data_IF_144994311138
#
_entry.id   IF_144994311138
#
_cell.length_a   1.000
_cell.length_b   1.000
_cell.length_c   1.000
_cell.angle_alpha   90.00
_cell.angle_beta   90.00
_cell.angle_gamma   90.00
#
_symmetry.space_group_name_H-M   'P 1'
#
loop_
_entity.id
_entity.type
_entity.pdbx_description
1 polymer ?
#
# COMPACT_ATOMS: atom_id res chain seq x y z
N UNK A 1 -6.16 13.17 -6.29
CA UNK A 1 -5.52 11.53 -6.28
C UNK A 1 -4.81 11.73 -5.29
N UNK A 2 -4.90 10.67 -3.91
CA UNK A 2 -3.96 10.55 -2.63
C UNK A 2 -2.22 10.29 -2.86
N UNK A 3 -1.79 11.38 -2.19
CA UNK A 3 -0.47 11.12 -2.26
C UNK A 3 -0.10 9.61 -1.21
N UNK A 4 0.69 8.97 -1.23
CA UNK A 4 0.63 7.79 -0.10
C UNK A 4 2.31 7.39 0.29
N UNK A 5 2.66 8.04 0.78
CA UNK A 5 3.88 7.38 1.13
C UNK A 5 4.12 5.76 1.71
N UNK A 6 5.52 5.51 1.81
CA UNK A 6 5.47 4.03 2.26
C UNK A 6 6.13 3.89 3.43
N UNK A 7 6.14 3.39 4.23
CA UNK A 7 7.17 2.88 5.17
C UNK A 7 6.73 1.34 5.15
N UNK A 8 8.13 0.44 5.22
CA UNK A 8 8.01 -0.47 5.67
C UNK A 8 9.04 -1.02 6.96
N UNK A 9 8.55 -1.90 7.55
CA UNK A 9 9.11 -1.87 8.94
C UNK A 9 9.84 -3.37 8.80
N UNK A 10 11.07 -3.90 9.34
CA UNK A 10 11.86 -4.87 9.80
C UNK A 10 12.43 -4.57 11.31
N UNK A 11 12.56 -5.14 12.04
CA UNK A 11 12.85 -5.21 13.68
C UNK A 11 12.53 -3.58 14.32
N UNK A 12 11.17 -2.87 13.63
CA UNK A 12 10.92 -1.59 14.08
C UNK A 12 11.50 -0.57 13.52
N UNK A 13 12.45 -0.83 12.51
CA UNK A 13 13.14 -0.07 12.06
C UNK A 13 12.43 0.72 10.38
N UNK A 14 12.73 1.55 9.44
CA UNK A 14 12.34 2.03 8.50
C UNK A 14 13.04 1.10 7.21
N UNK A 15 12.60 0.39 6.64
CA UNK A 15 13.63 -0.26 5.71
C UNK A 15 13.08 -0.06 4.16
N UNK A 16 13.47 -0.26 3.25
CA UNK A 16 13.08 -0.43 1.79
C UNK A 16 13.90 -2.14 0.67
N UNK A 17 13.36 -2.63 0.83
CA UNK A 17 13.73 -3.94 -0.30
C UNK A 17 13.53 -3.39 -1.22
N UNK A 18 14.00 -4.03 -2.56
CA UNK A 18 13.68 -4.18 -4.07
C UNK A 18 13.02 -5.59 -4.13
N UNK A 19 11.71 -5.30 -5.01
CA UNK A 19 11.09 -6.57 -5.13
C UNK A 19 10.42 -7.64 -4.20
N UNK A 20 10.68 -6.93 -2.90
CA UNK A 20 10.59 -8.12 -1.93
C UNK A 20 11.47 -8.68 -1.65
N UNK A 21 12.74 -8.58 -1.76
CA UNK A 21 13.92 -9.56 -1.68
C UNK A 21 14.32 -8.53 -0.15
N UNK A 22 14.47 -9.77 0.90
CA UNK A 22 14.77 -9.53 2.18
C UNK A 22 16.56 -8.86 2.13
N UNK A 23 16.94 -9.56 1.08
CA UNK A 23 19.08 -9.39 0.72
C UNK A 23 18.98 -8.27 0.76
N UNK A 24 18.08 -7.56 0.00
CA UNK A 24 18.15 -6.19 -0.71
C UNK A 24 18.02 -5.34 0.61
N UNK A 25 18.14 -5.64 1.74
CA UNK A 25 17.17 -4.64 3.32
C UNK A 25 18.55 -3.48 2.89
N UNK A 26 17.46 -2.20 3.08
CA UNK A 26 18.32 -1.05 3.37
C UNK A 26 17.80 -0.45 4.30
N UNK A 27 18.03 -0.23 5.46
CA UNK A 27 17.65 0.92 6.89
C UNK A 27 17.43 2.37 6.36
N UNK A 28 16.75 3.00 5.97
CA UNK A 28 16.39 4.26 5.66
C UNK A 28 16.82 5.33 7.02
N UNK A 29 15.69 4.79 7.84
CA UNK A 29 15.76 5.48 9.55
C UNK A 29 15.32 4.78 10.45
N UNK A 30 16.04 4.71 11.78
CA UNK A 30 16.09 3.71 13.12
C UNK A 30 14.62 4.00 13.37
N UNK A 31 13.69 5.44 13.37
CA UNK A 31 12.56 5.99 13.71
C UNK A 31 12.05 5.76 12.78
N UNK A 32 10.86 5.42 12.75
CA UNK A 32 9.37 5.11 11.85
C UNK A 32 9.05 6.25 12.14
N UNK A 33 8.48 6.63 13.67
CA UNK A 33 8.07 7.67 13.27
C UNK A 33 8.38 9.24 13.14
N UNK A 34 9.52 9.19 13.06
CA UNK A 34 10.48 10.70 12.26
C UNK A 34 9.83 10.75 11.13
N UNK A 35 9.89 9.67 10.44
CA UNK A 35 10.07 9.50 9.09
C UNK A 35 8.62 9.83 8.73
N UNK A 36 7.23 9.61 9.56
CA UNK A 36 6.03 9.96 9.42
C UNK A 36 5.68 11.15 9.68
N UNK A 37 6.50 11.62 10.67
CA UNK A 37 6.24 13.05 10.84
C UNK A 37 6.78 13.92 10.37
N UNK A 38 8.11 13.68 9.05
CA UNK A 38 8.75 14.44 8.16
C UNK A 38 7.40 14.54 6.75
N UNK A 39 6.56 13.08 6.44
CA UNK A 39 5.79 13.54 6.01
C UNK A 39 4.41 14.24 6.22
N UNK A 40 3.66 13.86 7.83
CA UNK A 40 2.86 15.38 8.33
C UNK A 40 3.10 16.30 8.11
N UNK A 41 4.53 16.75 8.30
CA UNK A 41 4.91 18.19 8.62
C UNK A 41 4.80 18.81 6.75
N UNK A 42 4.69 17.87 5.76
CA UNK A 42 4.49 18.46 4.30
C UNK A 42 3.03 18.20 3.71
N UNK A 43 1.95 18.52 4.59
CA UNK A 43 1.02 18.18 4.32
C UNK A 43 0.59 17.23 3.87
N UNK A 44 1.11 16.04 4.03
CA UNK A 44 0.52 14.50 3.44
C UNK A 44 -0.10 13.65 4.39
N UNK A 45 -1.31 13.11 4.19
CA UNK A 45 -2.54 13.05 5.15
C UNK A 45 -2.71 11.29 4.64
N UNK A 46 -1.84 10.20 4.76
CA UNK A 46 -1.94 9.28 4.28
C UNK A 46 -0.89 8.46 4.14
N UNK A 47 -1.01 7.19 4.91
CA UNK A 47 0.63 6.53 4.82
C UNK A 47 0.33 5.02 5.03
N UNK A 48 1.10 4.74 3.91
CA UNK A 48 0.67 2.92 3.80
C UNK A 48 2.05 2.56 4.74
N UNK A 49 1.53 1.19 5.72
CA UNK A 49 2.65 1.20 6.54
C UNK A 49 2.38 -0.60 6.77
N UNK A 50 3.70 -0.84 6.57
CA UNK A 50 3.74 -2.49 6.04
C UNK A 50 4.51 -3.11 7.07
N UNK A 51 4.10 -4.20 7.60
CA UNK A 51 4.85 -4.87 8.40
C UNK A 51 5.70 -6.14 8.17
N UNK A 52 7.19 -6.40 7.25
CA UNK A 52 7.64 -7.14 6.89
C UNK A 52 8.38 -8.52 7.64
N UNK A 53 8.15 -8.37 9.23
CA UNK A 53 8.24 -9.26 9.91
C UNK A 53 6.97 -9.81 10.17
N UNK A 54 5.59 -9.19 9.97
CA UNK A 54 4.41 -9.43 10.12
C UNK A 54 4.34 -10.70 8.78
N UNK A 55 4.67 -9.81 7.83
CA UNK A 55 3.98 -10.95 6.18
C UNK A 55 5.06 -11.92 6.62
N UNK A 56 6.46 -12.18 7.04
CA UNK A 56 7.24 -13.53 7.01
C UNK A 56 7.06 -14.36 7.89
N UNK A 57 6.22 -13.54 9.20
CA UNK A 57 5.64 -14.44 10.11
C UNK A 57 4.53 -14.93 10.14
N UNK A 58 3.40 -14.75 9.14
CA UNK A 58 2.07 -14.69 8.95
C UNK A 58 1.38 -14.60 9.93
N UNK A 59 1.64 -13.12 11.07
CA UNK A 59 0.90 -12.32 11.80
C UNK A 59 1.64 -11.41 12.33
N UNK A 60 0.74 -10.41 12.78
CA UNK A 60 0.97 -9.05 13.05
C UNK A 60 2.25 -9.03 14.56
N UNK A 61 3.53 -8.44 13.93
CA UNK A 61 4.34 -7.90 15.13
C UNK A 61 4.70 -6.65 15.34
N UNK A 62 4.46 -5.61 14.30
CA UNK A 62 5.46 -4.34 14.54
C UNK A 62 3.98 -3.15 15.26
N UNK A 63 3.08 -4.12 15.52
CA UNK A 63 1.52 -2.85 15.77
C UNK A 63 1.67 -2.19 16.86
N UNK A 64 2.77 -2.25 17.73
CA UNK A 64 4.15 -0.75 18.40
C UNK A 64 4.12 0.37 17.78
N UNK A 65 4.78 0.03 16.24
CA UNK A 65 5.36 1.44 15.65
C UNK A 65 4.20 1.55 15.29
N UNK A 66 2.89 0.86 14.60
CA UNK A 66 1.51 1.81 14.50
C UNK A 66 0.79 2.43 15.51
N UNK A 67 1.03 1.94 16.59
CA UNK A 67 0.07 2.49 17.72
C UNK A 67 1.11 3.92 17.67
N UNK A 68 2.40 3.66 17.64
CA UNK A 68 2.94 4.90 18.06
C UNK A 68 3.08 6.18 17.13
N UNK A 69 2.67 5.96 15.74
CA UNK A 69 2.47 6.73 14.76
C UNK A 69 1.34 7.18 14.75
N UNK A 70 0.50 6.22 14.89
CA UNK A 70 -1.20 6.77 14.92
C UNK A 70 -1.67 7.57 15.89
N UNK A 71 -1.00 7.55 16.95
CA UNK A 71 -1.22 8.07 18.41
C UNK A 71 -0.35 10.12 18.26
N UNK A 72 0.85 9.80 17.80
CA UNK A 72 1.66 10.98 17.65
C UNK A 72 1.69 12.09 16.55
N UNK A 73 0.64 11.22 15.15
CA UNK A 73 0.29 11.90 13.92
C UNK A 73 -1.28 11.90 13.47
N UNK A 74 -1.36 12.80 12.55
CA UNK A 74 -2.94 12.68 12.01
C UNK A 74 -3.50 12.15 10.79
N UNK A 75 -1.91 11.58 10.33
CA UNK A 75 -2.07 10.99 9.36
C UNK A 75 -3.11 9.27 9.03
N UNK A 76 -3.63 9.38 7.94
CA UNK A 76 -4.59 8.15 7.99
C UNK A 76 -3.63 6.94 7.44
N UNK A 77 -3.82 6.06 8.06
CA UNK A 77 -2.79 4.98 8.50
C UNK A 77 -3.54 3.52 7.43
N UNK A 78 -2.95 3.12 6.27
CA UNK A 78 -3.20 1.84 5.81
C UNK A 78 -2.00 0.83 6.34
N UNK A 79 -2.53 0.00 7.50
CA UNK A 79 -1.55 -1.14 7.64
C UNK A 79 -2.05 -2.23 6.62
N UNK A 80 -0.62 -3.03 6.26
CA UNK A 80 -0.58 -3.95 5.83
C UNK A 80 0.55 -5.19 6.25
N UNK A 81 1.00 -6.14 5.85
CA UNK A 81 1.44 -7.23 6.37
C UNK A 81 1.45 -8.06 7.67
N UNK A 82 1.24 -9.42 7.03
CA UNK A 82 1.07 -10.05 8.46
C UNK A 82 -0.59 -10.74 8.73
N UNK A 83 -1.28 -9.84 8.66
CA UNK A 83 -2.73 -9.96 8.63
C UNK A 83 -2.97 -11.40 8.28
N UNK A 84 -3.77 -12.47 9.06
CA UNK A 84 -3.92 -13.69 9.03
C UNK A 84 -5.10 -13.90 9.76
N UNK A 85 -5.47 -13.52 10.55
CA UNK A 85 -6.33 -13.65 11.44
C UNK A 85 -7.34 -12.06 11.72
N UNK A 86 -8.53 -13.20 12.35
CA UNK A 86 -9.33 -11.86 13.22
C UNK A 86 -8.52 -11.33 14.82
N UNK A 87 -7.93 -11.74 15.15
CA UNK A 87 -6.71 -11.34 16.40
C UNK A 87 -6.02 -10.21 15.64
N UNK A 88 -5.40 -10.38 14.85
CA UNK A 88 -4.39 -9.49 14.01
C UNK A 88 -4.68 -8.20 14.11
N UNK A 89 -6.58 -8.39 12.58
CA UNK A 89 -6.91 -7.49 12.44
C UNK A 89 -7.54 -6.58 13.69
N UNK A 90 -7.98 -6.95 14.94
CA UNK A 90 -8.73 -6.37 16.14
C UNK A 90 -7.00 -5.42 15.88
N UNK A 91 -6.39 -6.15 16.54
CA UNK A 91 -4.97 -5.59 16.86
C UNK A 91 -4.69 -4.27 16.30
N UNK A 92 -4.61 -4.34 14.86
CA UNK A 92 -3.91 -3.55 13.64
C UNK A 92 -5.23 -2.36 14.06
N UNK A 93 -6.44 -2.47 14.25
CA UNK A 93 -7.57 -1.56 14.44
C UNK A 93 -7.29 -0.88 15.39
N UNK A 94 -7.24 -1.38 16.87
CA UNK A 94 -7.22 -0.84 17.85
C UNK A 94 -5.67 -0.11 18.57
N UNK A 95 -4.72 -0.80 17.21
CA UNK A 95 -3.25 0.28 17.26
C UNK A 95 -3.52 1.26 16.46
N UNK A 96 -4.73 1.90 15.68
CA UNK A 96 -4.91 2.93 15.28
C UNK A 96 -5.00 2.96 13.73
N UNK A 97 -4.84 1.68 12.78
CA UNK A 97 -5.08 1.39 11.68
C UNK A 97 -6.53 2.61 11.46
N UNK A 98 -6.29 3.11 10.09
CA UNK A 98 -7.52 3.48 9.27
C UNK A 98 -8.53 2.72 8.87
N UNK A 99 -7.46 1.92 7.59
CA UNK A 99 -7.72 1.00 6.87
C UNK A 99 -6.64 -0.32 6.65
N UNK A 100 -6.80 -1.55 6.64
CA UNK A 100 -6.03 -2.95 6.62
C UNK A 100 -5.71 -3.22 5.11
N UNK A 101 -4.94 -3.42 4.42
CA UNK A 101 -4.91 -4.56 3.22
C UNK A 101 -4.41 -5.52 3.37
N UNK A 102 -5.09 -6.53 2.90
CA UNK A 102 -5.34 -8.00 2.87
C UNK A 102 -4.77 -8.42 1.04
N UNK A 103 -3.66 -8.86 1.01
CA UNK A 103 -3.17 -9.68 -0.23
C UNK A 103 -3.20 -10.82 -0.28
N UNK A 104 -2.71 -12.00 0.34
CA UNK A 104 -2.88 -13.51 0.52
C UNK A 104 -3.44 -13.71 0.84
N UNK A 105 -3.94 -12.83 2.05
CA UNK A 105 -5.11 -14.15 2.53
C UNK A 105 -6.13 -13.73 2.17
N UNK A 106 -6.82 -12.99 1.03
CA UNK A 106 -8.14 -12.61 0.07
C UNK A 106 -7.94 -14.13 -0.89
N UNK A 107 -6.32 -14.50 -1.09
CA UNK A 107 -6.69 -16.11 -1.85
C UNK A 107 -6.67 -16.90 -1.24
N UNK A 108 -5.45 -17.06 -0.04
CA UNK A 108 -5.62 -18.23 0.75
C UNK A 108 -6.83 -18.85 1.50
N UNK A 109 -7.84 -17.51 2.19
CA UNK A 109 -9.02 -17.88 2.42
C UNK A 109 -9.61 -16.91 2.31
N UNK A 110 -10.23 -16.73 1.08
CA UNK A 110 -11.11 -15.74 0.50
C UNK A 110 -12.62 -15.59 1.07
N UNK A 111 -13.28 -16.55 2.10
CA UNK A 111 -14.19 -16.61 3.28
C UNK A 111 -13.70 -15.85 4.82
N UNK A 112 -12.47 -15.91 5.08
CA UNK A 112 -12.07 -14.81 6.11
C UNK A 112 -11.98 -13.57 5.44
N UNK A 113 -11.67 -13.41 4.49
CA UNK A 113 -11.54 -11.51 3.78
C UNK A 113 -12.76 -11.02 3.65
N UNK A 114 -13.76 -11.90 3.03
CA UNK A 114 -15.24 -11.24 3.00
C UNK A 114 -15.56 -11.39 4.04
N UNK A 115 -15.82 -12.33 5.18
CA UNK A 115 -16.05 -11.67 6.53
C UNK A 115 -15.86 -10.58 6.86
N UNK A 116 -14.36 -10.21 6.97
CA UNK A 116 -13.81 -8.99 7.42
C UNK A 116 -14.39 -8.03 6.49
N UNK A 117 -14.70 -7.86 5.27
CA UNK A 117 -15.52 -7.02 4.44
C UNK A 117 -16.45 -7.07 5.08
N UNK A 118 -17.54 -7.47 5.00
CA UNK A 118 -18.72 -7.60 5.12
C UNK A 118 -18.76 -6.69 7.28
N UNK A 119 -17.69 -7.30 8.40
CA UNK A 119 -17.73 -7.01 9.12
C UNK A 119 -17.79 -5.60 9.29
N UNK A 120 -16.24 -4.83 8.65
CA UNK A 120 -15.63 -3.79 9.08
C UNK A 120 -16.06 -2.51 7.81
N UNK A 121 -16.24 -3.33 6.69
CA UNK A 121 -17.01 -2.66 5.87
C UNK A 121 -15.88 -1.77 4.51
N UNK A 122 -16.27 -1.52 3.25
CA UNK A 122 -15.49 -1.59 2.35
C UNK A 122 -14.79 0.29 2.52
N UNK A 123 -14.99 0.46 3.53
CA UNK A 123 -13.89 2.01 3.85
C UNK A 123 -12.69 1.45 4.74
N UNK A 124 -12.76 0.04 5.08
CA UNK A 124 -11.78 -0.24 6.52
C UNK A 124 -10.62 -1.20 5.62
N UNK A 125 -11.43 -1.84 4.37
CA UNK A 125 -10.86 -3.06 3.71
C UNK A 125 -10.30 -2.92 2.31
N UNK A 126 -8.59 -2.87 2.29
CA UNK A 126 -7.92 -2.88 0.92
C UNK A 126 -7.62 -4.24 0.53
N UNK A 127 -8.15 -4.50 -0.94
CA UNK A 127 -7.70 -5.91 -1.46
C UNK A 127 -6.67 -5.44 -1.97
N UNK A 128 -5.52 -6.39 -1.82
CA UNK A 128 -3.75 -6.41 -1.87
C UNK A 128 -4.24 -7.35 -3.53
N UNK A 129 -3.85 -7.00 -4.37
CA UNK A 129 -4.09 -7.30 -5.79
C UNK A 129 -2.50 -7.13 -6.45
N UNK A 130 -1.35 -7.54 -5.46
CA UNK A 130 0.18 -7.34 -6.28
C UNK A 130 0.53 -8.59 -7.48
N UNK A 131 0.53 -7.34 -8.92
CA UNK A 131 0.88 -8.53 -9.76
C UNK A 131 2.57 -8.40 -10.25
N UNK A 132 2.11 -10.14 -10.31
CA UNK A 132 3.51 -10.71 -11.04
C UNK A 132 3.04 -11.29 -12.44
N UNK A 133 3.62 -11.16 -13.66
CA UNK A 133 3.46 -11.49 -14.43
C UNK A 133 1.60 -11.72 -15.23
N UNK A 134 1.31 -10.29 -14.69
CA UNK A 134 -0.36 -10.27 -14.45
C UNK A 134 -1.10 -10.92 -13.53
N UNK A 135 -0.51 -11.88 -12.72
CA UNK A 135 -1.04 -12.80 -11.82
C UNK A 135 -0.95 -12.21 -10.74
N UNK A 136 -1.57 -12.30 -9.64
CA UNK A 136 -1.63 -12.08 -8.10
C UNK A 136 -0.47 -12.96 -7.72
N UNK A 137 0.31 -12.32 -6.64
CA UNK A 137 1.80 -12.47 -6.02
C UNK A 137 0.69 -13.02 -4.49
N UNK A 138 1.32 -13.60 -3.96
CA UNK A 138 1.13 -14.36 -2.65
C UNK A 138 2.84 -14.50 -1.63
N UNK A 139 2.46 -14.85 0.01
CA UNK A 139 3.47 -14.94 0.51
C UNK A 139 4.38 -13.94 0.40
N UNK A 140 3.87 -12.81 0.51
CA UNK A 140 5.05 -11.22 0.17
C UNK A 140 5.71 -11.52 -0.70
N UNK A 141 5.20 -12.22 -2.44
CA UNK A 141 5.79 -12.11 -3.29
C UNK A 141 6.65 -13.01 -3.58
N UNK A 142 6.47 -14.24 -3.00
CA UNK A 142 7.34 -15.51 -2.82
C UNK A 142 6.53 -16.49 -4.15
N UNK A 143 5.38 -16.24 -3.58
CA UNK A 143 4.71 -17.35 -5.38
C UNK A 143 3.46 -16.69 -6.18
N UNK A 144 3.52 -16.84 -7.25
CA UNK A 144 2.85 -16.29 -8.13
C UNK A 144 1.21 -17.43 -8.28
N UNK A 145 0.03 -16.67 -7.88
CA UNK A 145 -0.85 -17.66 -7.65
C UNK A 145 -1.36 -18.11 -9.40
N UNK A 146 -2.61 -18.85 -9.65
CA UNK A 146 -3.40 -18.83 -10.43
C UNK A 146 -3.96 -17.67 -11.01
N UNK A 147 -4.36 -17.21 -10.13
CA UNK A 147 -5.30 -15.74 -10.28
C UNK A 147 -5.31 -14.55 -10.95
N UNK A 148 -5.46 -14.41 -12.43
CA UNK A 148 -5.24 -13.04 -12.71
C UNK A 148 -5.67 -12.07 -12.14
N UNK A 149 -4.92 -10.85 -12.08
CA UNK A 149 -4.93 -9.79 -11.44
C UNK A 149 -6.65 -9.02 -11.55
N UNK A 150 -6.76 -8.75 -13.17
CA UNK A 150 -8.19 -8.26 -13.34
C UNK A 150 -9.51 -9.38 -12.85
N UNK A 151 -9.56 -10.11 -13.43
CA UNK A 151 -10.76 -11.29 -12.91
C UNK A 151 -10.61 -11.02 -11.26
N UNK A 152 -9.26 -11.15 -10.95
CA UNK A 152 -9.32 -11.21 -9.01
C UNK A 152 -10.37 -9.86 -8.82
N UNK A 153 -9.86 -8.86 -9.14
CA UNK A 153 -10.31 -7.44 -8.37
C UNK A 153 -11.89 -7.76 -8.82
N UNK A 154 -12.13 -7.76 -10.21
CA UNK A 154 -13.45 -8.01 -10.71
C UNK A 154 -14.13 -8.89 -9.57
N UNK A 155 -14.24 -10.59 -9.09
CA UNK A 155 -14.60 -11.05 -8.22
C UNK A 155 -14.65 -10.36 -6.85
N UNK A 156 -13.93 -9.70 -6.11
CA UNK A 156 -14.12 -8.82 -5.11
C UNK A 156 -14.99 -7.91 -4.97
N UNK A 157 -14.72 -7.39 -6.20
CA UNK A 157 -15.65 -5.73 -6.71
C UNK A 157 -17.21 -6.50 -6.81
N UNK A 158 -17.83 -7.85 -6.64
CA UNK A 158 -19.03 -8.33 -7.04
C UNK A 158 -19.04 -8.25 -4.97
N UNK A 159 -18.43 -9.13 -4.57
CA UNK A 159 -18.45 -8.86 -3.13
C UNK A 159 -18.69 -7.14 -2.17
N UNK A 160 -17.95 -6.22 -2.77
CA UNK A 160 -18.33 -4.98 -2.64
C UNK A 160 -17.32 -3.97 -1.89
N UNK A 161 -15.92 -4.70 -2.69
CA UNK A 161 -14.92 -4.21 -2.08
C UNK A 161 -14.69 -2.98 -3.52
N UNK A 162 -14.53 -1.80 -2.30
CA UNK A 162 -14.18 -0.52 -3.11
C UNK A 162 -12.63 -0.09 -3.43
N UNK A 163 -11.69 -0.01 -2.29
CA UNK A 163 -10.15 0.32 -2.56
C UNK A 163 -9.26 -1.25 -3.25
N UNK A 164 -8.24 -0.47 -3.86
CA UNK A 164 -7.51 -1.71 -4.11
C UNK A 164 -6.33 -1.59 -4.22
N UNK A 165 -5.16 -2.04 -3.69
CA UNK A 165 -3.90 -1.86 -4.06
C UNK A 165 -3.39 -2.52 -5.16
N UNK A 166 -2.82 -2.19 -6.22
CA UNK A 166 -2.29 -2.97 -7.36
C UNK A 166 -0.79 -2.40 -7.16
N UNK A 167 0.18 -2.99 -6.74
CA UNK A 167 1.82 -3.01 -7.07
C UNK A 167 1.97 -3.94 -8.41
N UNK A 168 2.80 -3.47 -9.34
CA UNK A 168 3.92 -4.02 -10.39
C UNK A 168 4.79 -4.27 -9.48
N UNK A 169 4.90 -5.77 -9.20
CA UNK A 169 6.48 -6.30 -8.51
C UNK A 169 7.33 -6.43 -9.40
N UNK A 170 7.49 -6.52 -10.38
CA UNK A 170 8.43 -6.51 -11.70
C UNK A 170 9.24 -5.10 -11.60
N UNK A 171 8.12 -3.76 -11.24
CA UNK A 171 8.44 -2.45 -11.45
C UNK A 171 8.76 -1.59 -9.55
N UNK A 172 8.76 -2.38 -8.66
CA UNK A 172 8.77 -1.89 -7.43
C UNK A 172 10.24 -1.79 -6.79
N UNK A 173 10.50 -0.83 -6.23
CA UNK A 173 12.31 -0.82 -6.20
C UNK A 173 12.37 -0.21 -7.63
N UNK A 174 12.30 0.03 -8.10
CA UNK A 174 13.13 -0.31 -9.80
C UNK A 174 13.41 1.26 -10.09
N UNK A 175 12.80 2.28 -9.91
CA UNK A 175 12.52 3.36 -9.89
C UNK A 175 12.79 3.58 -11.63
N UNK A 176 11.67 2.93 -12.53
CA UNK A 176 12.06 2.43 -14.12
C UNK A 176 10.43 3.32 -14.49
N UNK A 177 9.76 3.88 -13.47
CA UNK A 177 8.39 4.20 -13.70
C UNK A 177 7.18 3.05 -13.23
N UNK A 178 6.00 3.63 -13.47
CA UNK A 178 4.67 2.73 -12.95
C UNK A 178 4.38 2.18 -13.91
N UNK A 179 3.65 0.88 -14.21
CA UNK A 179 2.76 0.05 -14.74
C UNK A 179 1.56 0.73 -15.29
N UNK A 180 1.82 1.95 -16.25
CA UNK A 180 0.35 2.63 -16.72
C UNK A 180 -0.71 2.03 -17.69
N UNK A 181 0.24 0.77 -18.34
CA UNK A 181 -0.44 0.08 -19.41
C UNK A 181 -1.35 -0.74 -18.45
N UNK A 182 -1.17 -1.80 -17.34
CA UNK A 182 -1.56 -2.24 -16.12
C UNK A 182 -3.03 -1.99 -15.80
N UNK A 183 -2.21 -0.84 -14.61
CA UNK A 183 -3.46 0.18 -13.80
C UNK A 183 -4.32 1.05 -15.11
N UNK A 184 -4.33 1.37 -16.19
CA UNK A 184 -5.23 1.50 -17.22
C UNK A 184 -6.72 0.31 -17.88
N UNK A 185 -5.84 -0.88 -17.76
CA UNK A 185 -6.84 -2.23 -17.88
C UNK A 185 -7.58 -2.40 -16.90
N UNK A 186 -6.90 -2.28 -15.74
CA UNK A 186 -7.48 -1.93 -14.36
C UNK A 186 -8.67 -1.49 -14.12
N UNK A 187 -8.80 -0.21 -14.52
CA UNK A 187 -9.54 1.06 -14.46
C UNK A 187 -10.69 0.90 -15.37
N UNK A 188 -10.06 0.62 -16.82
CA UNK A 188 -11.23 -0.02 -18.09
C UNK A 188 -11.96 -1.03 -17.56
N UNK A 189 -11.35 -1.86 -17.23
CA UNK A 189 -12.55 -3.28 -16.55
C UNK A 189 -13.15 -3.62 -15.32
N UNK A 190 -12.73 -2.60 -14.92
CA UNK A 190 -13.61 -2.17 -13.27
C UNK A 190 -14.40 -0.75 -12.92
N UNK A 191 -15.77 -1.35 -13.00
CA UNK A 191 -16.34 0.20 -12.59
C UNK A 191 -15.93 0.57 -11.02
N UNK A 192 -15.95 1.44 -10.63
CA UNK A 192 -15.89 2.60 -9.32
C UNK A 192 -15.15 1.86 -8.56
N UNK A 193 -13.96 1.34 -8.78
CA UNK A 193 -13.17 0.80 -7.87
C UNK A 193 -11.96 1.86 -7.90
N UNK A 194 -11.84 2.01 -6.83
CA UNK A 194 -10.94 3.11 -5.95
C UNK A 194 -8.88 2.43 -6.08
N UNK A 195 -8.45 2.54 -7.54
CA UNK A 195 -7.25 1.94 -7.56
C UNK A 195 -6.53 2.80 -6.80
N UNK A 196 -5.48 2.03 -6.09
CA UNK A 196 -4.17 2.95 -5.32
C UNK A 196 -2.86 1.94 -6.47
N UNK A 197 -2.39 3.16 -7.28
CA UNK A 197 -1.20 2.29 -8.18
C UNK A 197 0.18 2.02 -6.97
N UNK A 198 0.92 1.06 -7.95
CA UNK A 198 2.14 0.84 -6.62
C UNK A 198 2.99 0.11 -7.16
N UNK A 199 4.25 0.67 -6.54
CA UNK A 199 5.67 -0.08 -7.78
C UNK A 199 6.25 0.53 -8.86
N UNK A 200 7.46 1.46 -9.15
CA UNK A 200 8.27 1.95 -9.90
C UNK A 200 7.94 3.67 -10.09
N UNK A 201 7.32 4.00 -9.32
CA UNK A 201 7.45 5.62 -9.10
C UNK A 201 8.86 5.77 -9.17
N UNK A 202 9.38 6.49 -9.96
CA UNK A 202 10.51 7.33 -10.24
C UNK A 202 11.19 8.71 -9.71
N UNK A 203 9.89 9.49 -11.28
CA UNK A 203 9.72 11.08 -10.90
C UNK A 203 8.33 11.79 -11.04
N UNK A 204 8.46 13.24 -10.77
CA UNK A 204 7.38 13.65 -9.87
C UNK A 204 6.46 13.72 -10.86
N UNK A 205 6.39 13.81 -12.50
CA UNK A 205 6.05 13.88 -13.58
C UNK A 205 4.77 12.73 -14.26
N UNK A 206 4.97 11.82 -13.41
CA UNK A 206 4.21 10.50 -13.21
C UNK A 206 3.14 10.95 -12.55
N UNK A 207 2.89 11.27 -11.23
CA UNK A 207 1.80 11.31 -10.32
C UNK A 207 0.45 12.42 -11.12
N UNK A 208 0.32 13.40 -12.31
CA UNK A 208 -0.24 14.09 -12.69
C UNK A 208 -1.05 12.82 -13.81
N UNK A 209 0.10 12.12 -14.50
CA UNK A 209 -0.33 11.18 -15.01
C UNK A 209 -1.16 10.05 -14.63
N UNK A 210 -1.09 9.42 -13.53
CA UNK A 210 -1.83 8.57 -12.61
C UNK A 210 -2.92 9.12 -12.33
N UNK A 211 -2.93 10.65 -11.89
CA UNK A 211 -4.24 11.07 -11.80
C UNK A 211 -5.05 11.62 -12.82
N UNK A 212 -4.57 11.24 -14.00
CA UNK A 212 -5.68 11.71 -15.18
C UNK A 212 -6.01 10.46 -16.00
N UNK A 213 -5.17 9.10 -15.10
CA UNK A 213 -5.88 7.49 -15.20
C UNK A 213 -7.16 7.32 -14.62
N UNK A 214 -7.68 8.55 -13.21
CA UNK A 214 -8.41 8.20 -12.49
C UNK A 214 -7.94 7.10 -11.34
N UNK A 215 -6.65 7.17 -11.34
CA UNK A 215 -6.19 6.64 -10.03
C UNK A 215 -6.56 7.31 -8.82
N UNK A 216 -6.94 6.48 -7.28
CA UNK A 216 -7.49 7.01 -6.18
C UNK A 216 -6.51 7.77 -6.00
N UNK A 217 -5.12 6.96 -5.81
CA UNK A 217 -4.10 7.24 -5.29
C UNK A 217 -2.67 6.61 -6.11
N UNK A 218 -2.21 6.77 -5.62
CA UNK A 218 -0.76 6.10 -5.47
C UNK A 218 0.51 6.28 -4.33
N UNK A 219 1.14 5.15 -4.29
CA UNK A 219 1.79 4.62 -2.90
C UNK A 219 3.53 4.70 -3.70
N UNK A 220 4.69 5.79 -3.03
CA UNK A 220 5.52 6.02 -3.30
C UNK A 220 6.61 5.88 -2.26
N UNK A 221 7.48 5.01 -2.55
CA UNK A 221 8.77 4.58 -1.72
C UNK A 221 9.87 4.98 -1.62
N UNK A 222 10.42 3.82 -2.80
CA UNK A 222 11.95 4.58 -2.97
C UNK A 222 12.41 6.17 -3.73
N UNK A 223 11.57 6.22 -4.53
CA UNK A 223 11.46 7.59 -4.90
C UNK A 223 11.82 8.98 -3.63
N UNK A 224 10.84 9.11 -2.90
CA UNK A 224 11.28 9.70 -1.90
C UNK A 224 12.88 9.85 -0.74
N UNK A 225 12.81 8.72 -0.24
CA UNK A 225 14.34 7.72 0.12
C UNK A 225 15.61 8.11 -0.52
N UNK A 226 15.28 8.09 -1.71
CA UNK A 226 16.00 8.12 -2.86
C UNK A 226 16.58 9.87 -3.13
N UNK A 227 15.92 10.38 -3.14
CA UNK A 227 15.77 11.83 -3.20
C UNK A 227 15.57 12.58 -4.83
N UNK A 228 14.80 11.63 -5.16
CA UNK A 228 13.95 11.41 -6.92
C UNK A 228 13.32 12.43 -6.49
N UNK A 229 12.23 12.33 -5.73
CA UNK A 229 10.31 13.17 -5.57
C UNK A 229 11.11 14.04 -3.90
N UNK A 230 10.86 15.37 -3.99
CA UNK A 230 11.56 15.63 -2.70
C UNK A 230 10.02 16.19 -1.68
N UNK A 231 10.01 15.75 -0.52
CA UNK A 231 8.72 16.15 0.08
C UNK A 231 8.40 18.01 0.09
N UNK A 232 8.82 18.82 -0.86
CA UNK A 232 8.78 19.93 -1.23
C UNK A 232 7.82 19.53 -2.66
N UNK A 233 7.83 18.87 -3.21
CA UNK A 233 7.12 18.62 -4.47
C UNK A 233 6.20 18.49 -4.43
N UNK A 234 6.30 17.27 -3.60
CA UNK A 234 4.45 16.51 -2.96
C UNK A 234 3.51 17.94 -2.31
N UNK A 235 4.52 18.26 -1.32
CA UNK A 235 3.38 19.85 -0.75
C UNK A 235 3.06 20.60 -1.46
N UNK A 236 3.71 21.24 -2.56
CA UNK A 236 3.12 21.54 -3.24
C UNK A 236 2.25 21.26 -4.51
N UNK A 237 2.14 19.92 -4.56
CA UNK A 237 0.88 19.50 -5.21
C UNK A 237 0.24 19.34 -4.64
N UNK A 238 0.06 18.64 -3.71
CA UNK A 238 -1.05 18.78 -2.38
C UNK A 238 -1.79 20.15 -2.35
N UNK A 239 -1.27 21.46 -2.38
CA UNK A 239 -1.80 22.55 -2.27
C UNK A 239 -2.78 23.06 -3.53
N UNK A 240 -1.64 22.46 -4.96
CA UNK A 240 -2.33 22.65 -5.79
C UNK A 240 -3.64 21.85 -6.27
N UNK A 241 -3.91 20.53 -5.72
CA UNK A 241 -4.95 19.82 -5.47
C UNK A 241 -6.17 20.44 -4.79
N UNK A 242 -6.05 21.17 -3.65
CA UNK A 242 -6.75 21.74 -2.49
C UNK A 242 -6.77 23.02 -2.94
N UNK A 243 -7.07 23.43 -3.92
CA UNK A 243 -7.26 24.92 -4.30
C UNK A 243 -6.75 25.86 -3.65
N UNK A 244 -6.02 25.96 -2.11
CA UNK A 244 -5.24 27.39 -1.94
C UNK A 244 -4.31 27.72 -1.79
#
# INVERSE_FOLDING_TARGET
MRIIPAIDIIEGKCVRLSKGDYETKKIYNENPLEVAKSFEAHGIQYLHLVDLDGAKSSRIVNYKVLEQIASKTSLKIDFGGGLKSDADLKIAFESGANQITGGSIAIKQPEVFKNWLQQYGADKIILGADAMNEKVAILGWLEESKEEVIPFIQSYQQEGIQYVICTDISKDGMLEGPSFELYQRIMEQTKDVKLIASGGISTFDELPKLAQLGCEGTIIGKAIYEGRISLKQLESYIINLTGF
#
